data_IF_354243097524
#
_entry.id   IF_354243097524
#
_cell.length_a   1.000
_cell.length_b   1.000
_cell.length_c   1.000
_cell.angle_alpha   90.00
_cell.angle_beta   90.00
_cell.angle_gamma   90.00
#
_symmetry.space_group_name_H-M   'P 1'
#
loop_
_entity.id
_entity.type
_entity.pdbx_description
1 polymer ?
#
# COMPACT_ATOMS: atom_id res chain seq x y z
N UNK A 1 -26.67 12.83 -32.21
CA UNK A 1 -25.73 12.64 -30.90
C UNK A 1 -25.11 13.93 -31.10
N UNK A 2 -25.06 14.82 -30.07
CA UNK A 2 -24.64 16.04 -29.53
C UNK A 2 -22.82 15.40 -29.58
N UNK A 3 -21.85 15.70 -29.79
CA UNK A 3 -20.67 15.65 -29.71
C UNK A 3 -20.05 15.75 -27.59
N UNK A 4 -19.99 15.29 -26.88
CA UNK A 4 -19.69 14.95 -25.74
C UNK A 4 -18.24 16.23 -25.86
N UNK A 5 -18.08 17.32 -25.59
CA UNK A 5 -17.15 17.76 -25.26
C UNK A 5 -15.60 17.33 -24.87
N UNK A 6 -15.41 17.02 -25.38
CA UNK A 6 -13.73 16.16 -25.04
C UNK A 6 -13.25 17.41 -24.16
N UNK A 7 -12.74 17.12 -22.96
CA UNK A 7 -11.76 17.23 -22.21
C UNK A 7 -10.45 16.85 -22.60
N UNK A 8 -9.39 18.06 -22.54
CA UNK A 8 -7.97 18.05 -22.98
C UNK A 8 -6.93 18.31 -21.75
N UNK A 9 -6.10 17.93 -21.77
CA UNK A 9 -4.91 18.22 -20.41
C UNK A 9 -3.33 17.37 -21.32
N UNK A 10 -2.55 18.31 -20.80
CA UNK A 10 -0.99 18.20 -21.44
C UNK A 10 -0.84 16.39 -21.18
N UNK A 11 -0.94 15.80 -19.57
CA UNK A 11 -0.32 14.85 -19.16
C UNK A 11 -2.00 14.36 -18.99
N UNK A 12 -2.00 12.83 -19.00
CA UNK A 12 -2.89 12.11 -18.05
C UNK A 12 -2.68 10.84 -17.55
N UNK A 13 -2.54 10.99 -16.45
CA UNK A 13 -1.81 10.07 -15.31
C UNK A 13 -2.96 9.43 -15.11
N UNK A 14 -2.79 7.68 -15.24
CA UNK A 14 -3.80 6.79 -14.67
C UNK A 14 -3.37 5.96 -13.63
N UNK A 15 -3.80 6.15 -12.85
CA UNK A 15 -3.94 5.66 -11.03
C UNK A 15 -3.04 6.78 -9.97
N UNK A 16 -3.85 7.14 -9.32
CA UNK A 16 -3.84 7.89 -8.01
C UNK A 16 -2.85 7.66 -7.13
N UNK A 17 -2.46 6.37 -7.16
CA UNK A 17 -1.96 5.91 -6.04
C UNK A 17 -0.16 7.16 -6.00
N UNK A 18 0.95 6.41 -4.77
CA UNK A 18 1.63 6.92 -4.35
C UNK A 18 2.78 7.85 -5.48
N UNK A 19 3.08 6.36 -6.92
CA UNK A 19 3.91 6.77 -7.82
C UNK A 19 3.18 7.66 -8.91
N UNK A 20 1.94 7.68 -9.19
CA UNK A 20 0.86 8.76 -10.36
C UNK A 20 1.30 10.10 -9.19
N UNK A 21 0.24 10.09 -7.96
CA UNK A 21 0.31 11.68 -7.15
C UNK A 21 1.90 12.36 -6.81
N UNK A 22 2.94 11.17 -7.10
CA UNK A 22 3.95 12.46 -7.04
C UNK A 22 4.39 12.69 -8.32
N UNK A 23 4.08 11.58 -9.42
CA UNK A 23 4.62 12.37 -10.53
C UNK A 23 3.72 13.62 -11.31
N UNK A 24 2.50 13.46 -10.93
CA UNK A 24 1.29 14.64 -10.86
C UNK A 24 1.64 15.83 -10.33
N UNK A 25 2.23 15.72 -9.37
CA UNK A 25 2.93 16.83 -8.40
C UNK A 25 4.14 17.33 -8.78
N UNK A 26 4.99 16.59 -9.48
CA UNK A 26 6.12 17.21 -10.34
C UNK A 26 5.70 17.99 -11.55
N UNK A 27 4.60 17.71 -12.32
CA UNK A 27 4.23 18.03 -13.68
C UNK A 27 3.65 19.43 -13.44
N UNK A 28 3.12 19.63 -12.50
CA UNK A 28 1.77 20.30 -11.95
C UNK A 28 2.65 21.53 -11.77
N UNK A 29 4.07 21.13 -10.64
CA UNK A 29 4.90 22.00 -10.56
C UNK A 29 5.69 22.74 -11.76
N UNK A 30 5.80 22.02 -12.65
CA UNK A 30 6.50 22.62 -13.93
C UNK A 30 5.50 23.08 -15.09
N UNK A 31 4.43 23.56 -14.15
CA UNK A 31 3.63 24.33 -15.20
C UNK A 31 2.50 23.84 -16.02
N UNK A 32 2.41 21.87 -16.43
CA UNK A 32 1.66 21.49 -17.12
C UNK A 32 0.49 21.36 -16.56
N UNK A 33 -1.10 21.19 -17.50
CA UNK A 33 -2.01 20.54 -17.17
C UNK A 33 -2.42 19.39 -16.84
N UNK A 34 -2.34 18.80 -15.66
CA UNK A 34 -2.30 17.38 -15.41
C UNK A 34 -3.40 16.76 -14.93
N UNK A 35 -4.18 15.74 -15.69
CA UNK A 35 -5.58 14.90 -15.24
C UNK A 35 -4.85 13.63 -14.65
N UNK A 36 -5.25 13.71 -13.51
CA UNK A 36 -5.01 11.93 -12.46
C UNK A 36 -6.45 11.39 -12.73
N UNK A 37 -6.36 10.34 -13.18
CA UNK A 37 -8.04 9.12 -13.90
C UNK A 37 -7.48 8.46 -12.66
N UNK A 38 -8.32 7.63 -11.46
CA UNK A 38 -8.59 6.31 -10.87
C UNK A 38 -9.77 5.80 -10.78
N UNK A 39 -9.95 4.69 -10.62
CA UNK A 39 -10.93 3.52 -10.61
C UNK A 39 -11.63 3.68 -9.10
N UNK A 40 -10.83 4.01 -8.12
CA UNK A 40 -10.78 3.81 -6.94
C UNK A 40 -11.62 5.68 -6.66
N UNK A 41 -12.43 5.92 -5.64
CA UNK A 41 -12.91 7.43 -5.07
C UNK A 41 -11.56 7.15 -3.73
N UNK A 42 -11.34 8.16 -3.43
CA UNK A 42 -10.15 8.50 -2.28
C UNK A 42 -11.04 9.10 -1.28
N UNK A 43 -10.57 8.86 -0.09
CA UNK A 43 -9.60 7.48 0.88
C UNK A 43 -10.30 6.33 0.35
N UNK A 44 -9.52 5.45 -0.10
CA UNK A 44 -9.54 4.18 -0.29
C UNK A 44 -8.38 3.18 0.26
N UNK A 45 -9.11 1.95 0.64
CA UNK A 45 -8.07 0.71 1.70
C UNK A 45 -7.06 0.27 0.01
N UNK A 46 -5.91 0.14 0.58
CA UNK A 46 -4.90 -0.60 -0.34
C UNK A 46 -4.39 -1.28 0.74
N UNK A 47 -3.98 -2.85 0.52
CA UNK A 47 -3.33 -3.80 1.01
C UNK A 47 -2.11 -3.36 0.97
N UNK A 48 -1.01 -3.10 1.90
CA UNK A 48 0.18 -2.81 1.57
C UNK A 48 0.10 -3.00 3.12
N UNK A 49 2.02 -3.19 3.81
CA UNK A 49 2.12 -2.80 5.45
C UNK A 49 1.99 -1.26 5.60
N UNK A 50 2.45 -1.09 4.32
CA UNK A 50 2.09 1.03 4.66
C UNK A 50 3.86 0.95 5.61
N UNK A 51 4.94 0.88 4.91
CA UNK A 51 5.96 1.23 5.31
C UNK A 51 7.06 1.97 4.33
N UNK A 52 7.50 3.23 4.89
CA UNK A 52 8.36 4.07 4.30
C UNK A 52 9.06 4.53 5.60
N UNK A 53 10.73 4.17 4.14
CA UNK A 53 12.10 5.13 4.93
C UNK A 53 11.94 6.51 4.76
N UNK A 54 13.27 6.95 5.59
CA UNK A 54 13.62 8.38 5.41
C UNK A 54 13.40 8.90 4.02
N UNK A 55 14.26 8.39 2.92
CA UNK A 55 14.37 8.66 2.22
C UNK A 55 13.47 8.52 0.71
N UNK A 56 12.41 7.98 1.21
CA UNK A 56 10.84 7.84 0.62
C UNK A 56 10.42 9.54 0.70
N UNK A 57 10.55 9.62 2.34
CA UNK A 57 9.95 11.16 2.76
C UNK A 57 10.25 11.98 2.17
N UNK A 58 11.59 12.08 2.30
CA UNK A 58 12.60 13.21 1.57
C UNK A 58 12.18 13.16 0.37
N UNK A 59 12.21 12.62 -0.94
CA UNK A 59 12.04 12.44 -1.97
C UNK A 59 10.89 13.07 -2.31
N UNK A 60 9.96 12.85 -1.99
CA UNK A 60 8.62 12.94 -1.34
C UNK A 60 8.43 14.43 -1.26
N UNK A 61 9.50 15.14 -1.00
CA UNK A 61 9.36 16.32 0.10
C UNK A 61 8.26 16.51 1.01
N UNK A 62 8.14 15.45 1.94
CA UNK A 62 6.98 15.70 2.73
C UNK A 62 7.52 16.16 3.81
N UNK A 63 6.84 16.94 4.76
CA UNK A 63 7.24 17.92 5.79
C UNK A 63 6.23 16.55 6.63
N UNK A 64 6.89 15.97 7.97
CA UNK A 64 6.49 15.19 8.67
C UNK A 64 5.61 15.56 9.91
N UNK A 65 5.91 16.61 10.02
CA UNK A 65 4.77 18.03 10.99
C UNK A 65 3.85 18.08 10.51
N UNK A 66 3.47 18.53 8.92
CA UNK A 66 2.21 18.67 8.62
C UNK A 66 1.50 17.65 8.28
N UNK A 67 2.39 16.34 7.97
CA UNK A 67 1.52 15.28 7.32
C UNK A 67 1.29 14.01 9.18
N UNK A 68 1.84 14.66 9.81
CA UNK A 68 1.50 13.62 11.21
C UNK A 68 -0.12 14.04 11.39
N UNK A 69 -0.12 15.57 11.32
CA UNK A 69 -1.66 16.50 11.82
C UNK A 69 -3.05 15.34 10.88
N UNK A 70 -2.95 14.83 12.38
CA UNK A 70 -4.58 14.09 12.25
C UNK A 70 -4.06 12.71 11.19
N UNK A 71 -3.16 12.04 10.68
CA UNK A 71 -2.91 11.14 10.06
C UNK A 71 -2.06 10.73 11.19
N UNK A 72 -1.37 9.15 10.47
CA UNK A 72 -0.35 8.06 11.16
C UNK A 72 0.76 8.23 10.69
N UNK A 73 2.06 8.59 11.06
CA UNK A 73 3.20 8.59 11.30
C UNK A 73 3.94 8.05 12.44
N UNK A 74 3.90 6.73 12.13
CA UNK A 74 4.56 5.87 13.48
C UNK A 74 5.87 5.95 13.45
N UNK A 75 6.54 6.39 14.64
CA UNK A 75 8.30 5.97 13.93
C UNK A 75 8.64 4.33 14.45
N UNK A 76 9.74 3.75 13.72
CA UNK A 76 10.09 2.93 13.89
C UNK A 76 12.15 2.94 14.11
N UNK A 77 11.84 2.74 15.12
CA UNK A 77 13.61 2.61 15.77
C UNK A 77 14.36 1.30 16.53
N UNK A 78 13.76 0.60 15.93
CA UNK A 78 13.93 -0.82 15.75
C UNK A 78 13.38 -1.85 15.44
N UNK A 79 14.18 -3.26 15.19
CA UNK A 79 13.16 -4.80 14.83
C UNK A 79 13.89 -5.41 15.12
N UNK A 80 11.83 -6.69 15.62
CA UNK A 80 12.84 -7.65 16.19
C UNK A 80 12.75 -8.66 15.36
N UNK A 81 13.76 -9.32 14.87
CA UNK A 81 13.58 -10.30 14.05
C UNK A 81 13.85 -11.95 14.09
N UNK A 82 13.05 -12.63 14.08
CA UNK A 82 13.67 -14.51 13.78
C UNK A 82 13.01 -15.16 12.95
N UNK A 83 13.34 -16.22 13.36
CA UNK A 83 12.82 -17.54 12.14
C UNK A 83 11.77 -18.08 13.07
N UNK A 84 10.69 -18.60 12.44
CA UNK A 84 9.94 -19.39 13.16
C UNK A 84 10.42 -20.84 13.90
N UNK A 85 9.98 -20.56 15.24
CA UNK A 85 10.37 -21.31 16.26
C UNK A 85 11.68 -21.84 16.67
N UNK A 86 12.39 -20.59 16.63
CA UNK A 86 13.88 -20.20 16.98
C UNK A 86 14.07 -18.80 17.92
N UNK A 87 15.03 -18.52 18.12
CA UNK A 87 15.11 -17.40 19.52
C UNK A 87 15.18 -16.33 18.11
N UNK A 88 14.77 -15.30 18.64
CA UNK A 88 14.40 -14.03 18.20
C UNK A 88 15.58 -12.68 18.47
N UNK A 89 15.84 -12.02 17.61
CA UNK A 89 16.85 -11.10 18.52
C UNK A 89 15.95 -9.64 18.12
N UNK A 90 16.62 -8.64 18.97
CA UNK A 90 16.15 -7.60 18.19
C UNK A 90 17.10 -6.64 18.31
N UNK A 91 17.39 -5.08 17.46
CA UNK A 91 17.83 -4.48 17.13
C UNK A 91 17.40 -2.67 17.28
N UNK A 92 18.38 -2.05 17.64
CA UNK A 92 17.99 -1.07 18.57
C UNK A 92 18.63 0.38 17.41
N UNK A 93 18.19 1.32 17.24
CA UNK A 93 18.47 2.56 16.86
C UNK A 93 18.18 3.76 17.06
N UNK A 94 19.24 4.74 17.35
CA UNK A 94 19.30 6.17 17.91
C UNK A 94 17.89 6.80 17.30
N UNK A 95 17.64 6.36 16.30
CA UNK A 95 17.03 7.32 15.17
C UNK A 95 15.88 6.51 14.52
N UNK A 96 14.27 7.41 14.29
CA UNK A 96 14.08 6.55 13.19
C UNK A 96 14.52 6.44 12.15
N UNK A 97 14.54 4.49 11.58
CA UNK A 97 15.19 4.03 10.57
C UNK A 97 13.99 4.42 9.33
N UNK A 98 12.47 4.51 9.92
CA UNK A 98 11.32 3.80 8.93
C UNK A 98 10.44 4.31 9.76
N UNK A 99 9.20 4.39 9.06
CA UNK A 99 8.08 4.75 9.06
C UNK A 99 7.13 4.22 8.90
N UNK A 100 5.74 3.70 9.86
CA UNK A 100 4.71 2.73 9.22
C UNK A 100 3.41 4.28 9.30
N UNK A 101 3.14 3.89 7.90
CA UNK A 101 2.03 4.89 8.07
C UNK A 101 0.52 4.28 7.34
N UNK A 102 -0.55 4.75 7.16
CA UNK A 102 -2.24 4.01 6.82
C UNK A 102 -2.30 4.30 5.24
N UNK A 103 -2.35 3.43 4.53
CA UNK A 103 -2.52 3.30 2.99
C UNK A 103 -3.65 4.73 2.94
N UNK A 104 -4.48 4.58 3.18
CA UNK A 104 -5.78 5.09 2.80
C UNK A 104 -5.55 6.72 3.56
N UNK A 105 -4.40 6.99 3.77
CA UNK A 105 -4.16 8.28 4.61
C UNK A 105 -2.89 8.75 3.51
N UNK A 106 -2.06 8.42 3.61
CA UNK A 106 -1.08 8.62 3.17
C UNK A 106 -1.78 8.80 1.26
N UNK A 107 -1.61 7.70 0.46
CA UNK A 107 -2.37 7.83 -0.89
C UNK A 107 -2.87 9.08 -1.09
N UNK A 108 -4.14 9.07 -0.14
CA UNK A 108 -5.04 10.84 -0.05
C UNK A 108 -4.46 11.74 0.20
N UNK A 109 -3.05 12.05 1.55
CA UNK A 109 -2.53 13.07 1.32
C UNK A 109 -1.89 13.65 -0.27
N UNK A 110 -1.16 12.59 -0.23
CA UNK A 110 -0.27 12.47 -1.68
C UNK A 110 -0.80 12.93 -3.30
N UNK A 111 -1.88 12.55 -3.47
CA UNK A 111 -2.99 12.35 -4.30
C UNK A 111 -3.61 14.17 -4.38
N UNK A 112 -4.18 14.46 -3.16
CA UNK A 112 -4.86 15.84 -2.57
C UNK A 112 -3.40 17.59 -3.19
N UNK A 113 -2.24 16.62 -2.21
CA UNK A 113 -1.21 17.41 -2.62
C UNK A 113 -0.48 17.97 -3.91
N UNK A 114 -0.79 17.01 -4.83
CA UNK A 114 -0.72 16.92 -6.48
C UNK A 114 -0.79 18.33 -6.93
N UNK A 115 -1.96 18.75 -6.74
CA UNK A 115 -2.55 19.90 -7.29
C UNK A 115 -3.27 19.66 -8.99
N UNK A 116 -2.99 18.32 -9.18
CA UNK A 116 -3.38 18.23 -10.32
C UNK A 116 -5.21 17.85 -10.56
N UNK A 117 -5.93 17.99 -11.72
CA UNK A 117 -6.78 17.54 -11.72
C UNK A 117 -7.78 16.25 -11.50
N UNK A 118 -8.64 15.95 -10.76
CA UNK A 118 -8.66 14.39 -10.60
C UNK A 118 -10.05 14.22 -11.00
N UNK A 119 -9.97 12.82 -11.14
CA UNK A 119 -11.22 11.94 -12.17
C UNK A 119 -11.13 10.53 -11.67
N UNK A 120 -11.71 10.75 -9.77
CA UNK A 120 -12.06 9.39 -9.48
C UNK A 120 -13.14 8.46 -9.33
N UNK A 121 -13.12 7.57 -8.97
CA UNK A 121 -14.19 6.30 -9.34
C UNK A 121 -14.35 6.08 -10.68
N UNK A 122 -13.32 6.64 -11.77
CA UNK A 122 -13.65 6.27 -13.29
C UNK A 122 -12.60 5.73 -13.64
N UNK A 123 -12.80 4.58 -14.02
CA UNK A 123 -11.98 3.18 -14.88
C UNK A 123 -11.93 3.62 -15.96
N UNK A 124 -10.30 3.43 -16.37
CA UNK A 124 -10.26 3.89 -18.01
C UNK A 124 -10.63 2.80 -19.11
N UNK A 125 -11.57 2.63 -19.72
CA UNK A 125 -12.21 1.71 -20.59
C UNK A 125 -11.41 1.45 -21.92
N UNK A 126 -10.90 2.52 -22.28
CA UNK A 126 -10.41 2.77 -23.89
C UNK A 126 -9.38 3.65 -23.47
N UNK A 127 -8.48 3.37 -24.59
CA UNK A 127 -7.26 3.92 -25.02
C UNK A 127 -7.25 3.95 -26.59
N UNK A 128 -7.42 4.68 -27.46
CA UNK A 128 -6.98 5.03 -28.77
C UNK A 128 -6.10 5.46 -28.99
N UNK A 129 -4.70 5.67 -30.09
CA UNK A 129 -3.81 7.19 -30.42
C UNK A 129 -4.28 6.98 -31.67
N UNK A 130 -4.28 8.54 -31.47
CA UNK A 130 -4.68 8.97 -32.50
C UNK A 130 -4.45 10.82 -32.76
N UNK A 131 -4.36 10.85 -34.08
CA UNK A 131 -3.36 12.54 -33.97
C UNK A 131 -2.16 13.24 -33.42
N UNK A 132 -1.45 11.86 -33.17
CA UNK A 132 -0.14 12.11 -32.13
C UNK A 132 -0.11 12.10 -30.92
N UNK A 133 -1.24 11.94 -30.68
CA UNK A 133 -1.48 11.75 -28.94
C UNK A 133 -3.09 10.86 -28.43
N UNK A 134 -3.31 10.81 -27.51
CA UNK A 134 -4.16 9.78 -26.95
C UNK A 134 -5.79 10.29 -27.02
N UNK A 135 -6.69 9.20 -27.04
CA UNK A 135 -8.12 9.41 -26.83
C UNK A 135 -8.65 8.19 -25.97
N UNK A 136 -8.64 8.91 -24.35
CA UNK A 136 -9.16 7.85 -23.52
C UNK A 136 -10.59 7.83 -23.24
N UNK A 137 -11.52 6.76 -22.78
CA UNK A 137 -12.65 6.97 -22.65
C UNK A 137 -13.44 7.75 -23.85
N UNK A 138 -12.92 7.81 -25.13
CA UNK A 138 -14.19 8.72 -26.07
C UNK A 138 -14.18 10.14 -25.40
N UNK A 139 -13.18 10.31 -24.66
CA UNK A 139 -13.81 11.90 -23.92
C UNK A 139 -12.56 12.71 -23.27
N UNK A 140 -11.53 12.20 -22.81
CA UNK A 140 -10.25 12.69 -22.79
C UNK A 140 -9.27 12.82 -23.42
N UNK A 141 -8.63 14.02 -24.47
CA UNK A 141 -7.42 14.28 -25.39
C UNK A 141 -6.34 14.74 -24.45
N UNK A 142 -5.12 13.72 -24.99
CA UNK A 142 -3.80 13.95 -23.86
C UNK A 142 -2.37 13.60 -25.19
N UNK A 143 -1.84 14.88 -25.43
CA UNK A 143 -0.88 14.20 -26.10
C UNK A 143 0.19 13.42 -25.52
N UNK A 144 0.13 13.46 -23.98
CA UNK A 144 0.54 12.38 -22.85
C UNK A 144 0.00 11.57 -22.43
N UNK A 145 -0.04 10.23 -22.31
CA UNK A 145 -0.75 8.84 -20.95
C UNK A 145 0.41 8.16 -20.33
N UNK A 146 0.55 8.12 -19.06
CA UNK A 146 1.32 7.96 -18.31
C UNK A 146 0.86 6.53 -17.36
N UNK A 147 1.11 5.60 -17.47
CA UNK A 147 0.24 4.25 -16.58
C UNK A 147 1.55 4.59 -14.96
N UNK A 148 0.41 4.63 -14.22
CA UNK A 148 0.71 4.54 -12.57
C UNK A 148 0.06 3.72 -11.80
N UNK A 149 -1.17 2.99 -12.08
CA UNK A 149 -2.22 2.07 -11.57
C UNK A 149 -1.35 0.80 -11.23
N UNK A 150 -0.42 0.47 -10.52
CA UNK A 150 0.61 -0.36 -10.24
C UNK A 150 0.40 -2.01 -10.93
N UNK A 151 0.55 -3.04 -9.95
CA UNK A 151 0.45 -4.47 -10.94
C UNK A 151 -0.87 -4.86 -12.18
N UNK A 152 -1.83 -3.82 -11.92
CA UNK A 152 -3.27 -4.22 -13.06
C UNK A 152 -3.31 -2.74 -13.84
N UNK A 153 -2.28 -2.00 -13.67
CA UNK A 153 -2.60 -0.77 -14.91
C UNK A 153 -2.62 -1.02 -16.28
N UNK A 154 -3.81 -0.82 -16.79
CA UNK A 154 -4.29 -0.51 -18.21
C UNK A 154 -3.37 -0.51 -18.91
N UNK A 155 -2.65 1.08 -18.31
CA UNK A 155 -1.86 1.31 -19.63
C UNK A 155 0.03 0.18 -19.91
N UNK A 156 0.40 0.38 -18.67
CA UNK A 156 1.31 -1.10 -19.01
C UNK A 156 1.14 -2.12 -20.23
N UNK A 157 -0.10 -2.68 -19.15
CA UNK A 157 -0.73 -4.14 -20.55
C UNK A 157 -1.05 -4.09 -21.12
N UNK A 158 -1.46 -2.51 -21.84
CA UNK A 158 -0.95 -2.27 -23.36
C UNK A 158 0.40 -2.21 -24.20
N UNK A 159 1.41 -1.62 -22.88
CA UNK A 159 2.37 -1.63 -23.56
C UNK A 159 3.41 -2.30 -23.68
N UNK A 160 2.89 -3.47 -22.65
CA UNK A 160 3.57 -5.01 -22.75
C UNK A 160 4.13 -5.43 -24.64
N UNK A 161 5.38 -5.58 -24.86
CA UNK A 161 5.48 -6.35 -25.92
C UNK A 161 6.15 -7.38 -25.67
N UNK A 162 6.08 -8.34 -24.73
CA UNK A 162 6.36 -9.34 -24.18
C UNK A 162 4.99 -9.92 -23.28
N UNK A 163 4.43 -10.53 -23.51
CA UNK A 163 3.33 -11.27 -22.55
C UNK A 163 3.77 -12.37 -21.56
N UNK A 164 4.89 -12.74 -22.24
CA UNK A 164 4.88 -14.44 -21.90
C UNK A 164 6.49 -14.63 -21.17
N UNK A 165 7.06 -13.20 -20.62
CA UNK A 165 8.24 -13.05 -19.75
C UNK A 165 7.57 -13.12 -18.37
N UNK A 166 8.28 -14.62 -17.61
CA UNK A 166 8.14 -15.23 -16.59
C UNK A 166 8.29 -13.88 -15.43
N UNK A 167 7.43 -13.15 -14.53
CA UNK A 167 7.46 -12.54 -13.77
C UNK A 167 7.60 -13.43 -12.28
N UNK A 168 8.45 -13.29 -11.64
CA UNK A 168 8.43 -13.91 -9.80
C UNK A 168 7.52 -13.14 -9.29
N UNK A 169 6.16 -13.35 -9.01
CA UNK A 169 5.20 -12.67 -8.41
C UNK A 169 5.13 -13.78 -6.87
N UNK A 170 5.74 -12.00 -5.89
CA UNK A 170 5.39 -12.44 -4.37
C UNK A 170 4.07 -11.93 -3.65
N UNK A 171 3.31 -13.20 -3.44
CA UNK A 171 1.77 -13.31 -3.23
C UNK A 171 1.99 -12.42 -1.36
N UNK A 172 0.97 -11.46 -1.27
CA UNK A 172 1.08 -11.30 0.51
C UNK A 172 -0.75 -11.17 1.30
N UNK A 173 -0.80 -11.13 1.59
CA UNK A 173 -1.97 -11.35 2.47
C UNK A 173 -1.27 -10.47 4.13
N UNK A 174 -2.68 -9.37 4.03
CA UNK A 174 -2.48 -8.74 5.47
C UNK A 174 -3.94 -8.20 5.96
N UNK A 175 -4.11 -7.85 6.73
CA UNK A 175 -5.03 -7.35 7.64
C UNK A 175 -4.89 -5.92 8.65
N UNK A 176 -5.16 -5.08 8.57
CA UNK A 176 -5.00 -4.19 9.45
C UNK A 176 -6.32 -3.41 10.03
N UNK A 177 -6.14 -3.46 11.31
CA UNK A 177 -7.67 -2.94 12.08
C UNK A 177 -7.54 -2.26 13.28
N UNK A 178 -8.40 -1.53 13.85
CA UNK A 178 -8.37 -0.59 14.43
C UNK A 178 -7.71 -1.09 16.22
N UNK A 179 -6.98 -0.93 16.70
CA UNK A 179 -6.50 -1.88 18.52
C UNK A 179 -5.95 -0.41 19.28
N UNK A 180 -6.25 -0.38 20.31
CA UNK A 180 -6.01 0.76 21.62
C UNK A 180 -4.58 0.45 21.99
N UNK A 181 -3.56 1.42 22.48
CA UNK A 181 -2.31 1.03 22.94
C UNK A 181 -2.47 0.39 23.96
N UNK A 182 -3.32 -0.23 25.01
CA UNK A 182 -3.33 -1.17 25.55
C UNK A 182 -3.18 -2.60 24.90
N UNK A 183 -4.39 -2.54 23.95
CA UNK A 183 -4.83 -4.01 23.56
C UNK A 183 -3.28 -4.22 22.33
N UNK A 184 -2.62 -3.15 22.10
CA UNK A 184 -1.25 -3.65 21.24
C UNK A 184 -0.12 -3.21 22.06
N UNK A 185 0.02 -3.07 23.15
CA UNK A 185 0.87 -3.70 24.30
C UNK A 185 0.34 -5.03 24.78
N UNK A 186 -0.77 -5.45 25.09
CA UNK A 186 -1.35 -6.69 25.33
C UNK A 186 -0.90 -7.94 24.13
N UNK A 187 -0.66 -7.36 23.15
CA UNK A 187 0.10 -8.58 21.84
C UNK A 187 1.77 -8.42 22.48
N UNK A 188 2.24 -7.54 22.86
CA UNK A 188 3.67 -7.70 23.23
C UNK A 188 4.02 -7.09 22.22
N UNK A 189 3.38 -6.26 21.15
CA UNK A 189 4.08 -5.73 20.02
C UNK A 189 4.67 -4.47 20.94
N UNK A 190 5.85 -4.02 20.52
CA UNK A 190 6.26 -2.56 20.97
C UNK A 190 5.84 -1.52 19.32
N UNK A 191 5.01 -0.25 19.62
CA UNK A 191 4.77 0.14 18.29
C UNK A 191 6.05 0.62 17.87
N UNK A 192 7.02 0.99 17.91
CA UNK A 192 8.47 1.79 17.49
C UNK A 192 9.51 0.06 16.76
N UNK A 193 8.98 -0.81 17.41
CA UNK A 193 9.75 -2.01 16.88
C UNK A 193 9.05 -3.26 16.42
N UNK A 194 8.66 -3.02 14.77
CA UNK A 194 7.91 -4.39 13.98
C UNK A 194 8.47 -5.26 14.77
N UNK A 195 7.40 -6.61 14.44
CA UNK A 195 8.40 -8.05 14.48
C UNK A 195 8.47 -8.57 12.87
N UNK A 196 9.39 -9.38 12.99
CA UNK A 196 9.58 -9.98 11.33
C UNK A 196 9.73 -11.52 11.81
N UNK A 197 8.92 -12.34 10.86
CA UNK A 197 8.97 -13.52 11.64
C UNK A 197 9.55 -14.30 9.77
N UNK A 198 10.74 -14.70 9.51
CA UNK A 198 10.70 -15.38 8.34
C UNK A 198 10.35 -17.08 8.72
N UNK A 199 9.94 -17.46 6.99
CA UNK A 199 9.70 -18.59 7.48
C UNK A 199 10.90 -19.62 7.20
N UNK A 200 11.29 -20.78 7.60
CA UNK A 200 12.11 -21.79 7.60
C UNK A 200 13.02 -21.94 6.66
N UNK A 201 11.78 -22.07 5.57
CA UNK A 201 12.82 -22.28 4.03
C UNK A 201 12.99 -20.99 3.35
N UNK A 202 12.98 -20.11 4.04
CA UNK A 202 13.35 -18.53 3.95
C UNK A 202 12.66 -17.63 2.65
N UNK A 203 11.64 -18.16 1.82
CA UNK A 203 10.71 -17.87 0.75
C UNK A 203 9.86 -16.75 1.09
N UNK A 204 9.77 -16.58 2.43
CA UNK A 204 8.65 -15.81 2.85
C UNK A 204 8.98 -15.36 3.88
N UNK A 205 8.21 -13.94 4.57
CA UNK A 205 8.07 -13.43 6.02
C UNK A 205 6.42 -13.30 6.54
N UNK A 206 6.65 -13.51 8.03
CA UNK A 206 5.17 -12.39 8.21
C UNK A 206 5.99 -11.17 9.22
N UNK A 207 4.91 -10.70 8.87
CA UNK A 207 5.13 -9.54 10.01
C UNK A 207 3.73 -8.92 11.15
N UNK A 208 4.09 -8.59 12.01
CA UNK A 208 3.55 -7.51 12.89
C UNK A 208 4.14 -6.33 13.42
N UNK A 209 3.33 -5.18 13.08
CA UNK A 209 3.44 -4.29 14.03
C UNK A 209 2.44 -2.77 14.11
N UNK A 210 2.57 -1.83 15.02
CA UNK A 210 1.62 -0.71 15.14
C UNK A 210 1.54 0.31 14.28
N UNK A 211 0.54 0.84 13.65
CA UNK A 211 0.54 1.85 13.02
C UNK A 211 -0.15 3.23 13.94
N UNK A 212 0.12 3.83 15.10
CA UNK A 212 -0.73 4.50 15.82
C UNK A 212 -1.92 3.57 16.36
N UNK A 213 -2.92 3.71 16.46
CA UNK A 213 -4.01 2.59 16.95
C UNK A 213 -4.11 2.05 16.25
N UNK A 214 -3.49 1.14 15.02
CA UNK A 214 -3.83 0.14 14.30
C UNK A 214 -2.75 -0.78 14.62
N UNK A 215 -3.65 -2.08 14.53
CA UNK A 215 -2.04 -3.09 14.34
C UNK A 215 -2.13 -4.03 12.87
N UNK A 216 -1.31 -4.07 12.21
CA UNK A 216 -0.98 -4.64 10.59
C UNK A 216 -0.54 -5.74 11.04
N UNK A 217 -0.76 -7.01 10.46
CA UNK A 217 0.03 -8.21 10.43
C UNK A 217 -0.49 -8.80 9.21
N UNK A 218 0.45 -9.51 8.43
CA UNK A 218 0.47 -10.00 7.41
C UNK A 218 1.70 -10.69 7.12
N UNK A 219 1.58 -11.88 6.00
CA UNK A 219 2.94 -12.49 5.44
C UNK A 219 3.07 -12.44 3.82
N UNK A 220 4.11 -12.48 3.60
CA UNK A 220 4.63 -12.81 2.18
C UNK A 220 5.38 -13.44 1.56
N UNK A 221 5.07 -14.41 0.39
CA UNK A 221 5.85 -15.56 -0.18
C UNK A 221 5.93 -15.50 -1.32
N UNK A 222 6.79 -16.16 -2.04
CA UNK A 222 7.09 -16.41 -3.56
C UNK A 222 6.27 -17.23 -3.74
N UNK A 223 5.79 -18.44 -3.01
CA UNK A 223 4.90 -19.60 -3.23
C UNK A 223 3.46 -19.35 -2.66
N UNK A 224 2.05 -18.86 -3.85
CA UNK A 224 0.69 -18.84 -3.36
C UNK A 224 0.46 -20.25 -2.46
N UNK A 225 1.51 -21.21 -2.32
CA UNK A 225 0.64 -22.53 -1.96
C UNK A 225 0.68 -21.98 -0.26
N UNK A 226 -0.50 -22.56 0.11
CA UNK A 226 -1.65 -22.50 1.57
C UNK A 226 -1.09 -21.35 2.30
N UNK A 227 -0.95 -19.98 1.41
CA UNK A 227 -0.80 -18.48 2.27
C UNK A 227 -1.53 -18.52 3.39
N UNK A 228 -3.05 -18.53 3.30
CA UNK A 228 -3.76 -18.32 4.42
C UNK A 228 -3.46 -19.25 5.71
N UNK A 229 -2.95 -20.32 5.68
CA UNK A 229 -2.80 -21.33 6.80
C UNK A 229 -1.37 -20.60 7.40
N UNK A 230 -0.53 -20.03 6.53
CA UNK A 230 0.93 -19.51 7.07
C UNK A 230 0.42 -18.17 7.66
N UNK A 231 -0.63 -17.33 7.08
CA UNK A 231 -1.06 -16.23 7.94
C UNK A 231 -1.62 -16.71 9.04
N UNK A 232 -2.34 -17.27 9.16
CA UNK A 232 -3.04 -17.80 10.53
C UNK A 232 -1.63 -18.41 11.60
N UNK A 233 -0.34 -19.11 11.27
CA UNK A 233 0.40 -19.32 11.76
C UNK A 233 1.11 -17.96 12.57
N UNK A 234 1.57 -16.79 11.26
CA UNK A 234 1.68 -15.88 12.10
C UNK A 234 0.99 -14.80 13.27
N UNK A 235 -0.57 -15.27 12.75
CA UNK A 235 -1.33 -14.45 13.49
C UNK A 235 -1.40 -15.41 15.49
N UNK A 236 -1.05 -16.36 15.59
CA UNK A 236 -1.13 -17.44 16.63
C UNK A 236 0.19 -17.15 16.75
N UNK A 237 1.45 -16.91 16.23
CA UNK A 237 2.84 -16.24 17.16
C UNK A 237 2.82 -15.14 17.40
N UNK A 238 2.35 -14.06 16.69
CA UNK A 238 1.60 -12.78 17.43
C UNK A 238 0.79 -13.04 19.06
N UNK A 239 0.14 -13.82 18.66
CA UNK A 239 -0.94 -14.13 19.85
C UNK A 239 0.12 -14.90 21.15
N UNK A 240 1.10 -15.71 20.42
CA UNK A 240 1.89 -16.26 21.25
C UNK A 240 3.06 -16.00 22.24
N UNK A 241 3.42 -14.60 21.58
CA UNK A 241 4.53 -14.12 22.88
C UNK A 241 3.51 -12.83 23.90
N UNK A 242 2.54 -13.30 23.71
CA UNK A 242 1.44 -13.28 25.14
C UNK A 242 2.31 -14.17 26.24
N UNK A 243 3.33 -13.54 26.71
CA UNK A 243 3.64 -14.77 27.85
C UNK A 243 3.42 -14.35 29.17
N UNK A 244 1.50 -13.97 29.15
CA UNK A 244 0.56 -13.98 30.34
C UNK A 244 -0.74 -14.14 30.34
N UNK A 245 -0.97 -14.99 30.41
CA UNK A 245 -2.26 -15.76 30.52
C UNK A 245 -3.18 -14.79 31.60
N UNK A 246 -3.76 -13.64 31.41
CA UNK A 246 -4.93 -12.66 32.43
C UNK A 246 -5.79 -12.06 31.25
N UNK A 247 -7.05 -12.52 31.51
CA UNK A 247 -7.96 -12.38 30.96
C UNK A 247 -8.08 -11.01 29.67
N UNK A 248 -7.38 -10.43 28.81
CA UNK A 248 -7.48 -9.79 27.95
C UNK A 248 -7.65 -10.99 26.23
N UNK A 249 -7.31 -12.02 26.41
CA UNK A 249 -6.90 -13.12 25.20
C UNK A 249 -8.66 -13.30 24.85
N UNK A 250 -9.27 -12.93 25.96
CA UNK A 250 -10.80 -13.62 25.22
C UNK A 250 -11.55 -12.31 24.84
N UNK A 251 -10.95 -10.70 24.34
CA UNK A 251 -11.69 -9.50 23.98
C UNK A 251 -11.17 -8.91 22.59
N UNK A 252 -9.80 -9.48 22.11
CA UNK A 252 -9.82 -9.61 20.69
C UNK A 252 -10.02 -10.21 20.01
N UNK A 253 -11.46 -10.08 19.68
CA UNK A 253 -12.17 -10.61 18.29
C UNK A 253 -11.35 -10.05 17.40
N UNK A 254 -10.25 -11.29 16.63
CA UNK A 254 -9.55 -11.47 15.58
C UNK A 254 -10.49 -11.30 14.80
N UNK A 255 -10.56 -10.38 14.12
CA UNK A 255 -11.61 -10.63 12.30
C UNK A 255 -11.45 -12.38 11.98
N UNK A 256 -12.29 -12.36 11.06
CA UNK A 256 -11.85 -13.63 10.78
C UNK A 256 -11.53 -13.67 9.01
N UNK A 257 -11.00 -14.76 8.65
CA UNK A 257 -10.12 -14.46 7.33
C UNK A 257 -11.18 -14.18 6.44
N UNK A 258 -12.29 -14.13 6.71
CA UNK A 258 -13.72 -14.08 5.34
C UNK A 258 -13.37 -12.44 5.59
N UNK A 259 -13.19 -12.15 6.84
CA UNK A 259 -13.17 -10.46 6.57
C UNK A 259 -11.75 -9.73 6.29
N UNK A 260 -10.79 -10.64 5.67
CA UNK A 260 -9.61 -10.24 5.17
C UNK A 260 -9.86 -9.98 3.74
N UNK A 261 -9.98 -9.07 3.04
CA UNK A 261 -9.82 -9.20 1.67
C UNK A 261 -8.83 -9.88 1.10
N UNK A 262 -9.03 -10.98 0.40
CA UNK A 262 -8.50 -11.94 0.21
C UNK A 262 -8.35 -11.68 -1.40
N UNK A 263 -7.50 -11.09 -1.96
CA UNK A 263 -7.18 -10.25 -3.34
C UNK A 263 -6.61 -11.85 -3.73
N UNK A 264 -6.67 -12.78 -3.94
CA UNK A 264 -6.32 -13.63 -4.84
C UNK A 264 -7.94 -13.35 -6.03
N UNK A 265 -7.47 -12.21 -7.04
CA UNK A 265 -7.40 -11.94 -8.47
C UNK A 265 -7.34 -12.97 -9.31
N UNK A 266 -8.23 -14.33 -9.74
CA UNK A 266 -8.19 -14.88 -10.40
C UNK A 266 -7.55 -14.35 -11.56
N UNK A 267 -6.74 -14.96 -12.73
CA UNK A 267 -6.72 -14.43 -13.80
C UNK A 267 -7.95 -14.82 -14.71
N UNK A 268 -8.95 -14.30 -15.34
CA UNK A 268 -9.81 -14.77 -15.81
C UNK A 268 -9.46 -13.57 -17.39
#
# INVERSE_FOLDING_TARGET
MTPVASETCDVLVVGGGPGGSTLARQLTRAGLDVLVIDKQAFPRDKICAGWVTPAVLESLQLDRTDYAQGRVLQPITGFRTGVRGFDETETHYPHPVSYGVRRCEFDTYLLHRSGARLRLGESVKSMVRENGGWLVNNAIRTPLLIGAGGNFCPVARMLRTDPAAPETLVVAQEIEFAAGADEIRGCGVDPEIPQFYFCPDLKGYGWCFAKGNYLNIGLGREDSHRLSAHVEQVRRLAARARRHPGELSRKIQWPRLSDASCFAQNPG
#
